data_IF_000117643733
#
_entry.id   IF_000117643733
#
_cell.length_a   1.000
_cell.length_b   1.000
_cell.length_c   1.000
_cell.angle_alpha   90.00
_cell.angle_beta   90.00
_cell.angle_gamma   90.00
#
_symmetry.space_group_name_H-M   'P 1'
#
loop_
_entity.id
_entity.type
_entity.pdbx_description
1 polymer ?
#
# COMPACT_ATOMS: atom_id res chain seq x y z
N UNK A 1 -8.00 28.78 -56.42
CA UNK A 1 -8.89 29.88 -57.59
C UNK A 1 -10.34 29.44 -57.60
N UNK A 2 -11.39 30.40 -57.43
CA UNK A 2 -12.50 29.92 -57.06
C UNK A 2 -12.60 28.47 -55.93
N UNK A 3 -13.64 28.62 -55.18
CA UNK A 3 -14.62 29.78 -54.72
C UNK A 3 -16.08 29.22 -55.69
N UNK A 4 -17.18 29.04 -54.61
CA UNK A 4 -19.01 28.78 -54.88
C UNK A 4 -19.46 28.71 -53.65
N UNK A 5 -20.22 29.53 -52.59
CA UNK A 5 -21.40 30.74 -52.93
C UNK A 5 -22.40 29.09 -53.33
N UNK A 6 -23.56 29.34 -52.65
CA UNK A 6 -24.59 30.46 -51.67
C UNK A 6 -25.43 29.81 -50.95
N UNK A 7 -25.69 30.89 -49.92
CA UNK A 7 -27.11 31.84 -49.89
C UNK A 7 -28.38 30.75 -49.80
N UNK A 8 -29.33 30.11 -48.68
CA UNK A 8 -30.06 31.31 -48.29
C UNK A 8 -31.98 31.73 -49.03
N UNK A 9 -32.55 31.14 -48.65
CA UNK A 9 -34.21 31.30 -48.80
C UNK A 9 -35.03 31.26 -47.30
N UNK A 10 -36.14 31.60 -47.58
CA UNK A 10 -36.76 32.04 -45.98
C UNK A 10 -38.72 32.09 -46.01
N UNK A 11 -39.13 30.93 -45.32
CA UNK A 11 -40.47 31.59 -44.67
C UNK A 11 -41.91 31.15 -45.76
N UNK A 12 -42.76 31.53 -45.35
CA UNK A 12 -43.35 31.55 -44.15
C UNK A 12 -44.73 30.41 -43.51
N UNK A 13 -45.03 30.20 -42.43
CA UNK A 13 -46.39 30.48 -41.50
C UNK A 13 -47.16 29.56 -42.30
N UNK A 14 -48.52 28.55 -41.43
CA UNK A 14 -49.35 28.91 -40.86
C UNK A 14 -49.75 27.90 -38.99
N UNK A 15 -50.83 28.77 -38.55
CA UNK A 15 -50.84 28.54 -37.45
C UNK A 15 -52.03 27.13 -37.49
N UNK A 16 -52.18 26.37 -35.98
CA UNK A 16 -53.30 26.52 -35.42
C UNK A 16 -53.09 26.19 -33.77
N UNK A 17 -53.50 26.37 -33.17
CA UNK A 17 -54.57 25.86 -31.75
C UNK A 17 -54.03 25.27 -30.66
N UNK A 18 -54.30 25.85 -29.59
CA UNK A 18 -53.10 25.04 -27.82
C UNK A 18 -54.69 24.03 -27.66
N UNK A 19 -54.16 22.72 -26.88
CA UNK A 19 -54.73 23.11 -25.94
C UNK A 19 -53.61 22.80 -24.28
N UNK A 20 -54.43 23.58 -23.36
CA UNK A 20 -53.19 23.75 -22.00
C UNK A 20 -53.23 22.06 -21.08
N UNK A 21 -51.99 21.27 -20.78
CA UNK A 21 -51.98 20.07 -20.18
C UNK A 21 -51.03 20.68 -19.04
N UNK A 22 -51.54 19.99 -17.78
CA UNK A 22 -50.45 21.16 -16.49
C UNK A 22 -49.12 20.06 -16.59
N UNK A 23 -48.34 21.16 -16.71
CA UNK A 23 -46.83 20.40 -16.17
C UNK A 23 -47.25 19.95 -14.65
N UNK A 24 -46.85 19.47 -13.72
CA UNK A 24 -46.49 19.41 -12.42
C UNK A 24 -44.92 19.38 -12.32
N UNK A 25 -44.10 19.84 -11.82
CA UNK A 25 -43.01 19.92 -11.06
C UNK A 25 -42.82 18.63 -10.74
N UNK A 26 -41.97 17.76 -11.04
CA UNK A 26 -41.73 16.70 -10.18
C UNK A 26 -40.53 17.26 -8.93
N UNK A 27 -40.46 17.97 -7.71
CA UNK A 27 -39.33 18.42 -7.29
C UNK A 27 -39.03 17.34 -6.40
N UNK A 28 -38.32 16.41 -7.21
CA UNK A 28 -37.12 15.53 -6.45
C UNK A 28 -36.33 15.96 -5.12
N UNK A 29 -36.60 15.97 -4.32
CA UNK A 29 -36.30 16.43 -2.91
C UNK A 29 -35.32 15.43 -2.73
N UNK A 30 -34.33 15.41 -3.62
CA UNK A 30 -33.10 14.45 -2.78
C UNK A 30 -32.58 14.57 -1.77
N UNK A 31 -33.73 14.26 -0.35
CA UNK A 31 -33.05 14.56 0.96
C UNK A 31 -31.41 13.55 1.38
N UNK A 32 -30.32 14.43 0.51
CA UNK A 32 -29.38 13.98 1.03
C UNK A 32 -29.35 14.02 2.84
N UNK A 33 -29.70 13.19 3.60
CA UNK A 33 -29.33 12.64 5.15
C UNK A 33 -28.07 13.17 5.21
N UNK A 34 -27.44 14.16 5.42
CA UNK A 34 -26.32 14.35 6.09
C UNK A 34 -26.33 13.97 7.57
N UNK A 35 -25.77 12.41 7.86
CA UNK A 35 -25.63 11.69 8.83
C UNK A 35 -24.03 11.83 9.50
N UNK A 36 -23.90 13.05 9.52
CA UNK A 36 -22.82 13.98 9.70
C UNK A 36 -22.50 14.70 10.89
N UNK A 37 -23.43 14.13 12.15
CA UNK A 37 -23.45 14.88 12.96
C UNK A 37 -24.23 14.31 14.50
N UNK A 38 -23.56 13.10 14.92
CA UNK A 38 -23.88 12.55 16.23
C UNK A 38 -23.27 11.57 16.60
N UNK A 39 -21.96 11.04 16.74
CA UNK A 39 -21.63 9.86 17.15
C UNK A 39 -20.30 10.62 18.33
N UNK A 40 -20.96 11.20 19.32
CA UNK A 40 -20.09 11.09 20.38
C UNK A 40 -21.08 10.72 22.01
N UNK A 41 -21.70 9.87 21.77
CA UNK A 41 -22.46 8.88 22.49
C UNK A 41 -22.38 7.56 22.73
N UNK A 42 -21.40 6.47 22.49
CA UNK A 42 -20.90 5.58 22.98
C UNK A 42 -19.33 5.20 22.80
N UNK A 43 -19.03 4.37 23.50
CA UNK A 43 -17.19 4.04 24.46
C UNK A 43 -16.87 3.58 22.94
N UNK A 44 -17.31 3.75 21.54
CA UNK A 44 -16.82 2.35 20.85
C UNK A 44 -15.35 3.53 19.86
N UNK A 45 -14.28 3.17 20.24
CA UNK A 45 -13.12 3.69 19.35
C UNK A 45 -13.21 3.35 17.93
N UNK A 46 -12.73 4.26 17.22
CA UNK A 46 -12.85 4.25 15.62
C UNK A 46 -12.11 3.32 15.00
N UNK A 47 -11.26 2.84 15.68
CA UNK A 47 -10.13 1.41 15.65
C UNK A 47 -11.39 0.03 15.63
N UNK A 48 -12.60 0.14 16.27
CA UNK A 48 -13.38 -0.76 15.87
C UNK A 48 -14.65 -0.76 14.65
N UNK A 49 -14.28 0.45 14.04
CA UNK A 49 -15.50 0.83 13.34
C UNK A 49 -14.43 0.89 11.88
N UNK A 50 -14.60 0.27 11.23
CA UNK A 50 -14.38 -0.68 9.58
C UNK A 50 -14.53 0.80 7.97
N UNK A 51 -13.41 0.84 7.48
CA UNK A 51 -14.00 1.83 6.06
C UNK A 51 -15.32 0.66 5.56
N UNK A 52 -16.02 1.51 4.97
CA UNK A 52 -16.69 0.92 3.65
C UNK A 52 -16.38 0.85 2.37
N UNK A 53 -15.63 1.39 2.21
CA UNK A 53 -14.45 1.28 1.02
C UNK A 53 -14.16 -0.16 0.91
N UNK A 54 -14.39 -0.46 -0.45
CA UNK A 54 -13.83 -2.28 -1.28
C UNK A 54 -12.02 -2.16 -0.63
N UNK A 55 -11.68 -3.54 -0.40
CA UNK A 55 -10.54 -3.71 -0.30
C UNK A 55 -9.49 -3.48 -1.46
N UNK A 56 -8.02 -2.71 -1.66
CA UNK A 56 -7.94 -1.99 -2.34
C UNK A 56 -6.57 -3.20 -2.83
N UNK A 57 -5.82 -4.13 -2.05
CA UNK A 57 -4.53 -4.59 -2.34
C UNK A 57 -4.79 -5.62 -2.88
N UNK A 58 -4.22 -6.09 -3.87
CA UNK A 58 -3.75 -7.62 -4.27
C UNK A 58 -2.96 -8.41 -3.31
N UNK A 59 -1.96 -7.79 -3.18
CA UNK A 59 -1.25 -8.10 -1.92
C UNK A 59 -0.10 -7.04 -0.71
N UNK A 60 0.22 -7.56 0.08
CA UNK A 60 1.15 -7.20 0.84
C UNK A 60 2.01 -7.96 1.09
N UNK A 61 3.24 -7.33 0.83
CA UNK A 61 4.70 -8.15 1.14
C UNK A 61 5.77 -7.51 2.52
N UNK A 62 6.39 -8.27 3.52
CA UNK A 62 7.28 -7.57 4.21
C UNK A 62 8.45 -8.52 3.91
N UNK A 63 9.65 -7.89 4.37
CA UNK A 63 11.22 -7.99 3.73
C UNK A 63 11.70 -7.92 5.44
N UNK A 64 12.54 -9.03 5.58
CA UNK A 64 13.68 -8.56 6.65
C UNK A 64 14.12 -9.81 6.98
N UNK A 65 15.29 -10.20 7.66
CA UNK A 65 16.28 -11.08 7.67
C UNK A 65 14.99 -12.15 8.68
N UNK A 66 15.40 -13.98 8.03
CA UNK A 66 14.05 -14.52 8.35
C UNK A 66 14.33 -15.15 9.64
N UNK A 67 15.76 -15.00 10.43
CA UNK A 67 15.77 -15.53 11.83
C UNK A 67 14.90 -14.44 12.80
N UNK A 68 15.33 -12.71 12.08
CA UNK A 68 15.07 -11.95 12.92
C UNK A 68 12.95 -12.09 12.63
N UNK A 69 12.83 -12.11 11.85
CA UNK A 69 11.34 -12.26 11.42
C UNK A 69 10.95 -13.39 12.41
N UNK A 70 11.20 -15.02 12.48
CA UNK A 70 10.99 -16.05 13.44
C UNK A 70 11.15 -15.66 15.03
N UNK A 71 12.29 -14.37 15.69
CA UNK A 71 12.17 -14.03 16.32
C UNK A 71 11.15 -12.99 17.29
N UNK A 72 10.76 -12.25 16.32
CA UNK A 72 9.72 -11.36 16.14
C UNK A 72 8.81 -12.53 16.07
N UNK A 73 7.96 -12.96 15.34
CA UNK A 73 6.35 -14.01 15.17
C UNK A 73 6.46 -14.48 17.14
N UNK A 74 7.80 -15.22 17.93
CA UNK A 74 7.52 -15.71 18.97
C UNK A 74 7.10 -14.61 20.01
N UNK A 75 8.41 -13.46 19.89
CA UNK A 75 7.86 -12.49 20.83
C UNK A 75 6.05 -12.19 20.84
N UNK A 76 5.66 -11.62 19.21
CA UNK A 76 4.07 -11.35 19.30
C UNK A 76 3.52 -12.37 20.08
N UNK A 77 4.01 -13.37 19.81
CA UNK A 77 2.82 -14.44 20.34
C UNK A 77 2.72 -14.24 22.14
N UNK A 78 4.05 -13.88 22.54
CA UNK A 78 3.52 -14.00 24.09
C UNK A 78 3.60 -12.51 24.26
N UNK A 79 3.57 -11.78 23.82
CA UNK A 79 2.95 -10.08 23.89
C UNK A 79 1.09 -10.05 23.26
N UNK A 80 0.71 -10.45 22.48
CA UNK A 80 -0.69 -10.43 22.03
C UNK A 80 -0.97 -11.33 23.47
N UNK A 81 -0.41 -12.45 23.61
CA UNK A 81 -1.17 -13.01 24.90
C UNK A 81 -1.17 -12.50 26.60
N UNK A 82 -0.53 -11.18 26.41
CA UNK A 82 -0.54 -9.99 27.46
C UNK A 82 -1.74 -9.43 26.93
N UNK A 83 -1.62 -8.77 25.99
CA UNK A 83 -3.21 -7.94 25.42
C UNK A 83 -4.25 -8.75 25.51
N UNK A 84 -4.62 -10.02 25.21
CA UNK A 84 -5.91 -10.89 25.47
C UNK A 84 -6.27 -10.81 27.18
N UNK A 85 -5.26 -10.41 27.69
CA UNK A 85 -5.43 -11.38 29.89
C UNK A 85 -5.84 -9.74 29.94
N UNK A 86 -5.37 -8.26 29.29
CA UNK A 86 -5.62 -6.78 29.76
C UNK A 86 -4.53 -6.67 30.46
N UNK A 87 -2.99 -6.98 30.09
CA UNK A 87 -2.48 -6.77 30.92
C UNK A 87 -1.25 -5.68 30.05
N UNK A 88 -2.10 -5.44 29.01
CA UNK A 88 -1.25 -4.41 28.20
C UNK A 88 -2.52 -3.47 27.15
N UNK A 89 -2.38 -2.14 27.45
CA UNK A 89 -3.94 -1.22 26.67
C UNK A 89 -3.50 -1.21 25.48
N UNK A 90 -3.15 -2.13 24.70
CA UNK A 90 -3.35 -2.02 23.15
C UNK A 90 -4.50 -2.20 22.26
N UNK A 91 -4.95 -1.67 21.32
CA UNK A 91 -5.66 -1.32 20.60
C UNK A 91 -6.07 -2.68 20.09
N UNK A 92 -4.97 -3.49 19.66
CA UNK A 92 -5.37 -4.29 18.45
C UNK A 92 -3.89 -5.46 19.53
N UNK A 93 -3.69 -6.61 18.18
CA UNK A 93 -2.63 -7.49 18.72
C UNK A 93 -1.83 -7.28 17.60
N UNK A 94 -0.74 -7.54 17.54
CA UNK A 94 -0.03 -7.55 16.40
C UNK A 94 0.13 -9.01 15.49
N UNK A 95 0.19 -8.80 13.90
CA UNK A 95 0.05 -10.12 13.01
C UNK A 95 0.85 -11.36 12.98
N UNK A 96 1.65 -10.68 13.67
CA UNK A 96 3.02 -11.16 13.17
C UNK A 96 3.53 -12.98 13.86
N UNK A 97 2.62 -13.28 14.66
CA UNK A 97 2.07 -14.29 15.59
C UNK A 97 1.75 -15.82 14.46
N UNK A 98 1.52 -15.30 13.45
CA UNK A 98 0.70 -16.41 12.27
C UNK A 98 1.96 -16.45 10.95
N UNK A 99 2.90 -14.89 11.08
CA UNK A 99 3.26 -14.97 9.73
C UNK A 99 4.74 -15.17 9.36
N UNK A 100 5.16 -16.47 10.00
CA UNK A 100 6.82 -16.84 9.49
C UNK A 100 6.99 -16.55 8.10
N UNK A 101 8.30 -16.39 7.78
CA UNK A 101 9.01 -16.71 6.51
C UNK A 101 8.17 -17.58 5.56
N UNK A 102 7.59 -16.94 4.09
CA UNK A 102 6.71 -18.04 3.38
C UNK A 102 7.91 -18.17 2.38
N UNK A 103 8.74 -17.25 2.07
CA UNK A 103 10.03 -17.68 1.10
C UNK A 103 11.00 -17.40 1.93
N UNK A 104 12.33 -17.60 1.51
CA UNK A 104 13.83 -17.11 2.29
C UNK A 104 14.41 -17.09 0.85
N UNK A 105 15.39 -16.40 0.25
CA UNK A 105 16.49 -16.42 -0.29
C UNK A 105 17.83 -16.19 0.22
N UNK A 106 18.25 -16.99 0.31
CA UNK A 106 19.95 -17.40 0.63
C UNK A 106 20.65 -16.37 -0.40
N UNK A 107 21.46 -15.87 -0.13
CA UNK A 107 22.47 -15.01 -0.60
C UNK A 107 24.39 -15.49 -0.31
N UNK A 108 25.43 -15.13 -1.12
CA UNK A 108 26.63 -14.91 -0.40
C UNK A 108 26.64 -14.45 0.68
N UNK A 109 26.08 -12.72 0.69
CA UNK A 109 26.03 -11.86 1.85
C UNK A 109 24.92 -11.99 3.18
N UNK A 110 24.22 -13.18 2.97
CA UNK A 110 23.38 -13.23 3.99
C UNK A 110 21.86 -13.54 3.61
N UNK A 111 20.67 -13.57 4.47
CA UNK A 111 19.60 -14.01 3.73
C UNK A 111 18.20 -12.86 4.03
N UNK A 112 17.31 -13.26 3.00
CA UNK A 112 16.11 -12.43 3.14
C UNK A 112 15.24 -13.32 3.04
N UNK A 113 14.55 -13.09 4.38
CA UNK A 113 13.36 -13.41 4.47
C UNK A 113 11.88 -12.82 3.95
N UNK A 114 10.79 -13.57 3.51
CA UNK A 114 9.87 -12.38 2.86
C UNK A 114 8.75 -13.86 3.84
N UNK A 115 7.44 -12.74 3.81
CA UNK A 115 6.08 -12.28 4.05
C UNK A 115 5.32 -11.86 3.07
N UNK A 116 4.31 -12.89 2.69
CA UNK A 116 3.58 -12.38 1.40
C UNK A 116 2.02 -12.67 1.99
N UNK A 117 1.72 -11.68 1.88
CA UNK A 117 0.30 -12.12 1.93
C UNK A 117 -1.13 -11.38 1.22
N UNK A 118 -1.70 -12.20 0.00
CA UNK A 118 -2.09 -12.19 -1.04
C UNK A 118 -3.47 -12.04 -0.50
N UNK A 119 -4.47 -11.13 -1.65
CA UNK A 119 -5.98 -10.87 -0.78
C UNK A 119 -6.66 -11.25 -2.15
N UNK A 120 -7.81 -11.46 -1.73
CA UNK A 120 -9.08 -10.83 -2.65
C UNK A 120 -9.57 -9.94 -3.15
N UNK A 121 -10.72 -9.14 -3.66
CA UNK A 121 -11.08 -8.33 -3.59
C UNK A 121 -12.07 -7.74 -2.83
N UNK A 122 -12.18 -8.82 -2.23
CA UNK A 122 -13.25 -8.71 -0.98
C UNK A 122 -12.41 -9.07 0.68
N UNK A 123 -11.03 -8.38 0.47
CA UNK A 123 -9.86 -8.71 1.57
C UNK A 123 -9.55 -10.00 2.18
N UNK A 124 -10.20 -11.56 1.86
CA UNK A 124 -10.06 -12.73 2.26
C UNK A 124 -8.58 -13.10 2.01
N UNK A 125 -7.76 -13.17 3.15
CA UNK A 125 -6.25 -13.80 2.77
C UNK A 125 -6.43 -15.25 1.87
N UNK A 126 -5.75 -15.20 0.78
CA UNK A 126 -5.96 -16.43 0.11
C UNK A 126 -4.44 -16.91 0.37
N UNK A 127 -3.17 -16.16 0.77
CA UNK A 127 -1.87 -16.86 1.10
C UNK A 127 -2.09 -18.45 1.53
N UNK A 128 -1.78 -19.47 0.49
CA UNK A 128 -1.54 -20.56 1.46
C UNK A 128 -1.01 -20.90 2.93
N UNK A 129 -1.18 -21.81 3.63
CA UNK A 129 -0.54 -21.65 5.13
C UNK A 129 -1.16 -21.01 5.98
N UNK A 130 -1.52 -19.32 5.51
CA UNK A 130 -2.02 -18.45 6.54
C UNK A 130 -3.72 -18.48 6.46
N UNK A 131 -4.04 -18.91 5.48
CA UNK A 131 -5.72 -19.10 5.23
C UNK A 131 -6.59 -20.19 5.99
N UNK A 132 -5.92 -20.81 7.03
CA UNK A 132 -6.23 -21.63 7.99
C UNK A 132 -6.97 -20.65 8.90
N UNK A 133 -6.59 -19.40 9.09
CA UNK A 133 -7.46 -18.88 10.45
C UNK A 133 -8.50 -17.69 9.74
N UNK A 134 -9.00 -17.85 8.36
CA UNK A 134 -10.01 -17.14 8.09
C UNK A 134 -10.31 -15.77 7.91
N UNK A 135 -8.84 -15.42 7.83
CA UNK A 135 -8.58 -13.97 8.12
C UNK A 135 -9.26 -12.89 6.77
N UNK A 136 -9.92 -11.74 7.39
CA UNK A 136 -9.85 -11.01 6.16
C UNK A 136 -9.54 -9.18 6.45
N UNK A 137 -8.47 -8.77 5.20
CA UNK A 137 -8.27 -7.86 5.78
C UNK A 137 -9.00 -6.51 5.58
N UNK A 138 -9.08 -5.57 6.78
CA UNK A 138 -9.84 -3.96 5.96
C UNK A 138 -9.24 -3.06 6.46
N UNK A 139 -9.72 -1.94 6.59
CA UNK A 139 -9.45 -0.86 6.67
C UNK A 139 -9.49 -0.11 7.95
N UNK A 140 -9.66 0.03 8.93
CA UNK A 140 -10.18 1.01 10.07
C UNK A 140 -10.28 2.51 9.68
N UNK A 141 -11.30 2.57 10.29
CA UNK A 141 -11.36 4.35 10.41
C UNK A 141 -10.63 5.44 10.78
N UNK A 142 -9.44 4.69 11.81
CA UNK A 142 -7.85 5.48 11.96
C UNK A 142 -6.71 4.91 11.40
N UNK A 143 -7.25 4.59 9.93
CA UNK A 143 -6.31 4.36 9.07
C UNK A 143 -5.33 3.00 9.08
N UNK A 144 -5.57 2.15 10.04
CA UNK A 144 -4.86 0.99 10.40
C UNK A 144 -5.19 -0.09 9.20
N UNK A 145 -4.68 -0.80 8.77
CA UNK A 145 -5.11 -1.84 7.49
C UNK A 145 -4.64 -3.40 9.01
N UNK A 146 -5.76 -3.84 9.40
CA UNK A 146 -5.75 -4.90 10.18
C UNK A 146 -6.71 -6.51 9.94
N UNK A 147 -6.12 -7.25 10.36
CA UNK A 147 -6.90 -8.66 9.61
C UNK A 147 -8.07 -9.28 10.74
N UNK A 148 -9.00 -9.47 10.58
CA UNK A 148 -10.31 -9.77 11.25
C UNK A 148 -10.57 -11.71 11.40
N UNK A 149 -9.94 -12.00 12.30
CA UNK A 149 -10.21 -13.65 12.56
C UNK A 149 -11.33 -13.89 12.58
N UNK A 150 -11.72 -14.88 11.44
CA UNK A 150 -13.09 -15.26 11.27
C UNK A 150 -14.01 -14.27 10.81
N UNK A 151 -13.08 -13.11 10.60
CA UNK A 151 -13.91 -12.19 9.11
C UNK A 151 -15.10 -11.00 10.76
N UNK A 152 -15.88 -10.28 9.57
CA UNK A 152 -16.50 -9.50 10.61
C UNK A 152 -17.23 -9.39 11.49
N UNK A 153 -17.78 -10.91 11.75
CA UNK A 153 -18.64 -11.10 12.66
C UNK A 153 -17.86 -11.54 13.86
N UNK A 154 -16.71 -11.73 14.32
CA UNK A 154 -16.14 -12.51 15.13
C UNK A 154 -15.62 -11.07 16.41
N UNK A 155 -16.66 -10.55 17.07
CA UNK A 155 -16.34 -9.44 18.00
C UNK A 155 -16.38 -9.59 19.00
N UNK A 156 -15.39 -10.97 19.39
CA UNK A 156 -14.63 -11.63 20.80
C UNK A 156 -13.16 -11.74 20.38
N UNK A 157 -12.92 -11.74 19.51
CA UNK A 157 -11.58 -11.56 19.24
C UNK A 157 -10.98 -9.64 18.78
N UNK A 158 -9.64 -9.50 19.18
CA UNK A 158 -9.23 -8.16 18.78
C UNK A 158 -8.66 -7.83 17.42
N UNK A 159 -8.87 -7.28 16.56
CA UNK A 159 -8.02 -6.81 15.04
C UNK A 159 -6.74 -7.43 15.42
N UNK A 160 -5.87 -7.67 14.40
CA UNK A 160 -4.56 -7.43 14.32
C UNK A 160 -3.61 -6.47 13.28
N UNK A 161 -2.94 -5.79 14.15
CA UNK A 161 -2.55 -4.89 13.36
C UNK A 161 -1.49 -5.74 12.30
N UNK A 162 -1.23 -4.97 10.79
CA UNK A 162 -0.20 -5.72 10.20
C UNK A 162 0.54 -4.17 9.46
N UNK A 163 -0.26 -3.05 9.17
CA UNK A 163 0.89 -1.67 8.49
C UNK A 163 -0.70 -0.78 8.98
N UNK A 164 -0.10 0.54 8.72
CA UNK A 164 -0.49 1.34 8.48
C UNK A 164 -1.23 1.91 7.04
N UNK A 165 -2.25 2.83 6.97
CA UNK A 165 -2.96 3.32 5.25
C UNK A 165 -2.55 4.63 5.79
N UNK A 166 -1.32 4.91 4.74
CA UNK A 166 -1.21 6.59 4.53
C UNK A 166 -1.69 7.52 3.59
N UNK A 167 -2.43 8.53 3.35
CA UNK A 167 -3.13 9.05 2.50
C UNK A 167 -3.07 10.51 2.54
N UNK A 168 -2.06 11.20 1.82
CA UNK A 168 -2.56 12.48 1.54
C UNK A 168 -3.62 13.47 1.15
N UNK A 169 -4.04 14.38 1.38
CA UNK A 169 -5.31 15.02 0.63
C UNK A 169 -4.97 14.88 -0.56
N UNK A 170 -5.74 14.52 -2.04
CA UNK A 170 -5.25 14.82 -3.00
C UNK A 170 -4.65 13.71 -3.86
N UNK A 171 -4.08 14.13 -4.85
CA UNK A 171 -3.38 13.17 -6.44
C UNK A 171 -1.86 13.61 -5.78
N UNK A 172 -1.11 12.56 -5.23
CA UNK A 172 0.38 11.97 -4.94
C UNK A 172 1.03 11.46 -5.30
N UNK A 173 2.27 11.23 -6.03
CA UNK A 173 2.80 10.17 -6.42
C UNK A 173 3.64 8.91 -5.76
N UNK A 174 3.24 9.41 -3.64
CA UNK A 174 3.76 8.38 -2.98
C UNK A 174 2.75 8.19 -2.26
N UNK A 175 1.36 8.75 -2.78
CA UNK A 175 -0.10 8.49 -1.85
C UNK A 175 -1.17 7.64 -2.56
N UNK A 176 -1.95 6.84 -2.24
CA UNK A 176 -1.60 6.33 -1.07
C UNK A 176 -0.33 5.51 -0.21
N UNK A 177 0.21 5.55 0.93
CA UNK A 177 1.25 4.14 0.99
C UNK A 177 0.84 3.53 2.38
N UNK A 178 1.08 1.99 2.28
CA UNK A 178 1.06 1.27 2.80
C UNK A 178 2.60 1.19 3.58
N UNK A 179 2.59 1.60 5.26
CA UNK A 179 3.44 1.96 5.69
C UNK A 179 3.41 1.00 6.98
N UNK A 180 4.66 0.58 7.65
CA UNK A 180 5.31 -0.02 9.18
C UNK A 180 5.58 0.88 10.11
N UNK A 181 5.65 0.86 10.98
CA UNK A 181 5.83 1.41 12.43
C UNK A 181 7.68 1.99 12.52
N UNK A 182 8.38 1.67 11.39
CA UNK A 182 9.51 2.10 11.19
C UNK A 182 9.77 3.19 10.60
N UNK A 183 8.91 3.62 9.52
CA UNK A 183 8.51 4.73 8.95
C UNK A 183 9.04 6.06 9.60
N UNK A 184 8.24 6.31 10.46
CA UNK A 184 8.64 7.41 11.35
C UNK A 184 10.42 7.55 12.39
N UNK A 185 10.84 6.79 11.56
CA UNK A 185 12.69 7.15 12.19
C UNK A 185 13.38 7.00 10.45
N UNK A 186 12.58 6.65 9.61
CA UNK A 186 13.11 6.44 7.92
C UNK A 186 12.95 8.14 7.76
N UNK A 187 12.18 8.73 7.78
CA UNK A 187 11.93 9.88 7.16
C UNK A 187 11.86 11.15 8.10
N UNK A 188 12.78 11.24 9.31
CA UNK A 188 12.90 12.02 10.23
C UNK A 188 13.96 12.62 9.56
N UNK A 189 15.37 11.81 8.98
CA UNK A 189 16.68 12.62 8.38
C UNK A 189 17.11 11.44 7.09
N UNK A 190 17.63 12.53 6.57
CA UNK A 190 18.36 12.22 4.64
C UNK A 190 20.12 11.87 5.66
N UNK A 191 20.61 12.09 6.52
CA UNK A 191 21.48 11.63 6.99
C UNK A 191 22.13 9.99 7.44
N UNK A 192 22.63 9.27 6.29
CA UNK A 192 22.97 7.89 6.74
C UNK A 192 23.44 7.63 8.12
N UNK A 193 24.39 8.44 8.49
CA UNK A 193 24.76 8.28 9.72
C UNK A 193 24.16 8.82 10.98
N UNK A 194 23.05 9.32 11.08
CA UNK A 194 22.32 8.79 12.52
C UNK A 194 21.84 7.83 12.80
N UNK A 195 22.60 7.57 13.87
CA UNK A 195 22.32 6.60 14.98
C UNK A 195 21.38 5.66 14.89
N UNK A 196 19.99 6.33 14.51
CA UNK A 196 18.57 5.46 13.96
C UNK A 196 18.26 5.44 12.93
N UNK A 197 19.21 5.21 11.88
CA UNK A 197 18.82 5.23 10.33
C UNK A 197 18.06 3.61 10.31
N UNK A 198 17.51 3.75 9.45
CA UNK A 198 16.43 2.28 9.23
C UNK A 198 16.57 2.27 7.43
N UNK A 199 17.60 2.51 6.82
CA UNK A 199 17.72 2.49 5.67
C UNK A 199 16.59 4.11 5.04
N UNK A 200 16.54 3.76 3.37
CA UNK A 200 16.39 5.02 3.21
C UNK A 200 15.08 4.44 1.87
N UNK A 201 14.53 3.36 1.71
CA UNK A 201 13.57 3.00 1.14
C UNK A 201 12.45 2.86 2.00
N UNK A 202 11.17 2.79 1.70
CA UNK A 202 10.18 3.05 2.54
C UNK A 202 9.07 2.92 2.15
N UNK A 203 7.51 2.65 2.49
CA UNK A 203 6.24 2.95 1.84
C UNK A 203 6.02 4.03 1.01
N UNK A 204 6.95 5.42 0.93
CA UNK A 204 6.46 6.67 0.42
C UNK A 204 7.88 6.15 -1.10
N UNK A 205 8.58 5.37 -0.94
CA UNK A 205 9.50 5.78 -2.36
C UNK A 205 8.81 4.21 -2.89
N UNK A 206 8.59 3.32 -2.15
CA UNK A 206 7.37 2.11 -2.63
C UNK A 206 6.31 2.40 -3.90
N UNK A 207 5.30 3.49 -3.17
CA UNK A 207 4.49 4.04 -3.72
C UNK A 207 4.22 4.66 -4.40
N UNK A 208 5.47 5.91 -5.29
CA UNK A 208 5.89 6.42 -6.07
C UNK A 208 6.59 5.57 -6.99
N UNK A 209 7.33 4.64 -6.98
CA UNK A 209 7.77 3.81 -7.87
C UNK A 209 6.66 2.79 -8.63
N UNK A 210 5.66 2.21 -7.62
CA UNK A 210 4.35 1.52 -7.72
C UNK A 210 3.53 2.23 -8.94
N UNK A 211 3.13 3.86 -8.10
CA UNK A 211 2.41 4.72 -9.35
C UNK A 211 3.06 5.34 -10.86
N UNK A 212 4.10 5.58 -10.82
CA UNK A 212 5.24 5.95 -11.92
C UNK A 212 4.72 4.62 -12.90
N UNK A 213 3.85 5.03 -14.19
CA UNK A 213 3.80 3.71 -15.43
C UNK A 213 4.88 3.36 -16.15
N UNK A 214 5.54 4.26 -16.73
CA UNK A 214 6.94 3.94 -17.07
C UNK A 214 8.46 3.27 -16.60
N UNK A 215 7.60 3.59 -14.93
CA UNK A 215 9.02 2.62 -14.03
C UNK A 215 8.91 1.05 -14.35
N UNK A 216 9.56 0.49 -14.77
CA UNK A 216 9.25 -1.28 -15.03
C UNK A 216 9.26 -2.11 -13.82
N UNK A 217 9.99 -1.82 -12.69
CA UNK A 217 9.96 -2.06 -11.63
C UNK A 217 10.42 -1.53 -10.25
N UNK A 218 10.15 -2.33 -9.04
CA UNK A 218 10.39 -1.36 -7.64
C UNK A 218 11.45 -1.86 -7.10
N UNK A 219 12.71 -0.86 -7.11
CA UNK A 219 14.02 -0.57 -6.91
C UNK A 219 13.96 -0.47 -5.32
N UNK A 220 13.81 -1.86 -3.96
CA UNK A 220 14.00 -1.14 -3.25
C UNK A 220 15.43 -0.82 -2.01
N UNK A 221 16.40 -1.04 -2.96
CA UNK A 221 17.69 -0.76 -2.37
C UNK A 221 17.50 0.73 -1.66
N UNK A 222 18.17 0.12 -0.18
CA UNK A 222 18.96 1.49 0.59
C UNK A 222 20.34 1.31 0.18
N UNK A 223 20.21 2.45 -0.41
CA UNK A 223 22.03 2.91 -0.48
C UNK A 223 22.72 3.87 0.56
N UNK A 224 23.50 3.06 1.49
CA UNK A 224 23.66 3.86 2.81
C UNK A 224 24.83 4.63 2.25
N UNK A 225 26.32 3.68 2.08
CA UNK A 225 27.60 4.46 1.22
C UNK A 225 27.52 4.62 0.01
N UNK A 226 28.67 4.29 -0.29
CA UNK A 226 29.14 3.76 -1.79
C UNK A 226 29.12 2.45 -2.19
N UNK A 227 29.55 1.48 -1.68
CA UNK A 227 29.53 0.50 -1.70
C UNK A 227 28.83 -0.04 -0.43
N UNK A 228 28.21 0.17 0.61
CA UNK A 228 27.04 -0.64 1.66
C UNK A 228 25.76 -0.31 0.82
N UNK A 229 25.19 -1.79 0.31
CA UNK A 229 24.05 -1.17 -0.05
C UNK A 229 23.21 -2.07 0.86
N UNK A 230 21.79 -1.86 1.55
CA UNK A 230 20.95 -3.03 1.88
C UNK A 230 19.42 -3.27 1.26
N UNK A 231 19.06 -4.13 1.75
CA UNK A 231 17.57 -4.44 1.69
C UNK A 231 17.07 -4.26 3.46
N UNK A 232 16.79 -3.58 3.97
CA UNK A 232 16.40 -3.31 5.28
C UNK A 232 15.15 -3.81 5.63
N UNK A 233 14.30 -4.10 7.13
CA UNK A 233 12.92 -4.07 7.37
C UNK A 233 11.99 -3.30 6.41
N UNK A 234 10.91 -3.95 5.16
CA UNK A 234 10.48 -3.14 4.62
C UNK A 234 8.85 -3.30 4.31
N UNK A 235 7.64 -2.81 4.45
CA UNK A 235 6.68 -3.11 3.66
C UNK A 235 6.87 -2.74 2.13
N UNK A 236 5.66 -3.56 1.70
CA UNK A 236 5.38 -3.04 -0.34
C UNK A 236 4.02 -3.51 -0.17
N UNK A 237 2.80 -3.15 -1.05
CA UNK A 237 2.01 -3.47 -1.46
C UNK A 237 1.92 -3.01 -3.12
N UNK A 238 0.35 -3.95 -3.49
CA UNK A 238 0.03 -3.78 -4.61
C UNK A 238 -1.34 -3.64 -4.99
N UNK A 239 -1.89 -2.65 -5.76
CA UNK A 239 -3.51 -3.05 -6.04
C UNK A 239 -4.04 -3.88 -7.14
N UNK A 240 -5.33 -3.93 -7.31
CA UNK A 240 -5.51 -4.97 -8.29
C UNK A 240 -5.45 -4.78 -9.39
N UNK A 241 -5.81 -3.18 -9.36
CA UNK A 241 -5.85 -2.80 -10.83
C UNK A 241 -4.46 -2.02 -11.11
N UNK A 242 -3.63 -1.96 -10.26
CA UNK A 242 -2.14 -1.44 -9.97
C UNK A 242 -1.05 -2.66 -11.49
N UNK A 243 -0.53 -2.11 -12.40
CA UNK A 243 0.51 -3.11 -13.33
C UNK A 243 1.32 -3.65 -12.52
N UNK A 244 1.07 -5.41 -12.33
CA UNK A 244 2.62 -5.44 -11.71
C UNK A 244 3.59 -5.41 -12.42
N UNK A 245 4.90 -4.77 -11.14
CA UNK A 245 5.83 -4.63 -11.42
C UNK A 245 7.19 -5.78 -10.68
N UNK A 246 8.39 -5.78 -10.87
CA UNK A 246 9.25 -6.86 -10.61
C UNK A 246 9.54 -6.25 -9.27
N UNK A 247 9.36 -6.70 -8.12
CA UNK A 247 10.55 -5.87 -6.94
C UNK A 247 11.83 -6.66 -7.20
N UNK A 248 12.47 -5.66 -6.65
CA UNK A 248 14.01 -5.45 -7.34
C UNK A 248 14.97 -4.93 -6.33
N UNK A 249 15.89 -5.37 -5.26
CA UNK A 249 17.15 -4.80 -4.50
C UNK A 249 18.53 -5.22 -5.33
N UNK A 250 19.08 -4.31 -4.80
CA UNK A 250 20.90 -4.35 -4.45
C UNK A 250 20.99 -5.36 -2.83
N UNK A 251 21.24 -5.90 -2.16
CA UNK A 251 21.59 -6.44 -1.30
C UNK A 251 23.24 -7.24 -1.33
N UNK A 252 23.86 -5.90 -0.18
CA UNK A 252 25.50 -5.94 -0.19
C UNK A 252 26.04 -5.78 -1.79
N UNK A 253 26.52 -7.24 -2.45
CA UNK A 253 27.16 -7.48 -3.44
C UNK A 253 26.08 -7.84 -5.08
N UNK A 254 25.38 -8.90 -4.27
CA UNK A 254 23.99 -9.08 -4.80
C UNK A 254 22.70 -8.93 -5.28
N UNK A 255 22.54 -8.77 -6.46
CA UNK A 255 21.04 -8.06 -7.01
C UNK A 255 20.34 -9.36 -6.97
N UNK A 256 18.87 -8.47 -6.59
CA UNK A 256 18.20 -10.24 -6.23
C UNK A 256 16.79 -9.82 -6.63
N UNK A 257 15.72 -10.48 -7.90
CA UNK A 257 14.01 -10.47 -7.52
C UNK A 257 13.75 -10.95 -6.67
N UNK A 258 12.59 -10.36 -6.22
CA UNK A 258 12.33 -10.43 -4.50
C UNK A 258 10.48 -10.95 -4.68
N UNK A 259 9.68 -10.49 -5.92
CA UNK A 259 8.40 -10.86 -6.09
C UNK A 259 8.40 -9.84 -7.02
N UNK A 260 6.88 -10.80 -7.78
CA UNK A 260 6.75 -10.27 -9.16
C UNK A 260 7.69 -10.47 -10.55
N UNK A 261 8.71 -11.40 -10.19
CA UNK A 261 9.61 -11.75 -11.48
C UNK A 261 8.84 -11.60 -12.62
N UNK A 262 10.08 -11.05 -13.99
CA UNK A 262 9.58 -10.60 -15.30
C UNK A 262 8.91 -12.44 -15.90
N UNK A 263 8.07 -12.50 -16.62
CA UNK A 263 7.68 -13.71 -17.35
C UNK A 263 7.67 -14.96 -16.54
N UNK A 264 7.36 -14.56 -15.55
CA UNK A 264 7.23 -15.96 -14.73
C UNK A 264 8.15 -16.27 -13.72
N UNK A 265 9.33 -15.57 -13.44
CA UNK A 265 10.29 -16.48 -12.93
C UNK A 265 10.47 -16.60 -11.67
N UNK A 266 11.15 -17.33 -10.76
CA UNK A 266 11.07 -17.22 -9.39
C UNK A 266 12.27 -16.53 -8.99
N UNK A 267 11.72 -15.99 -7.49
CA UNK A 267 12.29 -15.15 -6.60
C UNK A 267 13.52 -15.49 -6.34
N UNK A 268 14.68 -14.79 -6.65
CA UNK A 268 16.43 -15.04 -6.41
C UNK A 268 17.35 -14.05 -6.55
N UNK A 269 18.37 -15.03 -6.89
CA UNK A 269 19.57 -13.92 -6.95
C UNK A 269 19.40 -13.71 -8.77
N UNK A 270 19.34 -12.63 -9.37
CA UNK A 270 19.74 -12.16 -10.24
C UNK A 270 21.81 -11.85 -10.59
N UNK A 271 22.03 -13.30 -11.03
CA UNK A 271 23.36 -13.26 -11.29
C UNK A 271 24.05 -12.25 -12.51
N UNK A 272 23.47 -11.20 -13.45
CA UNK A 272 24.08 -10.00 -13.72
C UNK A 272 23.19 -9.21 -14.22
N UNK A 273 23.13 -8.29 -13.26
CA UNK A 273 21.89 -7.34 -13.62
C UNK A 273 21.39 -6.59 -14.68
N UNK A 274 23.09 -6.13 -16.14
CA UNK A 274 23.12 -5.67 -17.02
C UNK A 274 22.41 -6.68 -17.77
N UNK A 275 22.70 -8.49 -18.07
CA UNK A 275 21.90 -8.90 -18.88
C UNK A 275 20.72 -9.16 -18.59
N UNK A 276 19.87 -9.22 -17.42
CA UNK A 276 18.67 -9.54 -16.63
C UNK A 276 17.89 -8.46 -17.53
N UNK A 277 18.35 -6.78 -17.28
CA UNK A 277 17.83 -5.23 -17.71
C UNK A 277 17.35 -5.83 -19.08
N UNK A 278 18.49 -5.83 -20.02
CA UNK A 278 18.62 -6.61 -21.39
C UNK A 278 17.63 -7.40 -21.59
N UNK A 279 17.76 -8.54 -20.95
CA UNK A 279 16.64 -9.38 -21.62
C UNK A 279 15.29 -9.29 -21.21
N UNK A 280 15.08 -8.03 -20.70
CA UNK A 280 13.42 -8.33 -20.20
C UNK A 280 13.50 -6.51 -20.84
N UNK A 281 14.09 -5.94 -21.42
CA UNK A 281 13.96 -4.79 -21.56
C UNK A 281 14.14 -3.63 -20.73
N UNK A 282 14.19 -3.75 -20.01
CA UNK A 282 14.25 -2.76 -18.29
C UNK A 282 15.54 -1.34 -19.10
N UNK A 283 15.64 -0.39 -18.20
CA UNK A 283 16.38 0.47 -17.90
C UNK A 283 17.68 -0.33 -16.56
N UNK A 284 18.97 0.45 -16.62
CA UNK A 284 19.36 -0.02 -15.19
C UNK A 284 18.98 0.65 -14.14
N UNK A 285 18.76 -0.25 -13.32
CA UNK A 285 18.75 0.59 -11.70
C UNK A 285 19.44 1.72 -11.70
N UNK A 286 18.86 2.73 -10.99
CA UNK A 286 19.75 4.03 -10.46
C UNK A 286 19.66 4.29 -9.68
N UNK A 287 20.70 4.65 -8.83
CA UNK A 287 20.81 5.14 -7.17
C UNK A 287 19.83 6.47 -7.05
N UNK A 288 19.16 6.48 -6.98
CA UNK A 288 18.44 8.12 -6.23
C UNK A 288 19.23 9.26 -5.75
N UNK A 289 18.90 10.42 -6.32
CA UNK A 289 19.53 11.38 -5.58
C UNK A 289 20.41 11.80 -4.24
N UNK A 290 19.01 11.15 -3.41
CA UNK A 290 18.93 11.21 -1.78
C UNK A 290 18.24 10.18 -1.25
N UNK A 291 18.57 9.60 -0.01
CA UNK A 291 17.60 8.77 0.30
C UNK A 291 17.43 9.09 1.82
N UNK A 292 15.89 9.63 2.59
CA UNK A 292 15.23 8.90 1.90
C UNK A 292 14.24 10.08 0.33
N UNK A 293 13.78 9.67 -0.69
CA UNK A 293 13.43 10.24 -1.53
C UNK A 293 12.40 11.55 -0.71
N UNK A 294 11.41 10.88 -0.28
CA UNK A 294 10.55 11.68 0.62
C UNK A 294 10.48 11.81 1.99
N UNK A 295 11.60 12.83 2.58
CA UNK A 295 11.54 12.89 3.86
C UNK A 295 10.87 13.75 4.46
N UNK A 296 10.14 14.17 6.06
CA UNK A 296 9.43 14.71 6.44
C UNK A 296 9.41 16.13 6.61
N UNK A 297 10.64 16.69 5.94
CA UNK A 297 11.17 18.13 5.98
C UNK A 297 10.64 18.47 4.52
N UNK A 298 10.14 18.08 3.35
CA UNK A 298 9.18 18.47 2.33
C UNK A 298 8.18 18.56 2.59
N UNK A 299 7.53 18.40 3.98
CA UNK A 299 6.05 17.80 3.71
C UNK A 299 5.76 18.51 5.02
N UNK A 300 6.05 19.67 5.71
CA UNK A 300 6.12 20.49 6.77
C UNK A 300 4.22 21.60 7.11
N UNK A 301 4.27 21.79 5.25
CA UNK A 301 2.97 22.53 4.87
C UNK A 301 1.99 22.07 4.80
N UNK A 302 2.09 20.62 4.42
CA UNK A 302 0.90 20.44 3.78
C UNK A 302 -0.36 20.03 4.99
N UNK A 303 -0.44 20.91 6.40
CA UNK A 303 -0.92 20.37 7.01
C UNK A 303 -1.59 21.94 7.42
N UNK A 304 -0.65 22.90 7.15
CA UNK A 304 -1.36 24.25 7.32
C UNK A 304 -2.11 24.97 6.14
N UNK A 305 -3.08 24.22 5.18
CA UNK A 305 -3.88 24.81 3.67
C UNK A 305 -5.30 23.95 4.43
#
# INVERSE_FOLDING_TARGET
MRSSDSAMSVTPLSSMIMPIRSLIPLLAIVASVANGAARAADGHSGAYEFSSRPWPLRYFLYIQDPDVIRAMNIKTAEWNVRVEKGLENHVYRDYEEFFPPERTIETPDGKLGIVLMTFSKTGVLLTPGFNRFNFTAVVSNIGNLVLLKNGFNDKNNKPYNFANWWELPGSHIMSPAVCDGTEGYRYKTDNPKDTNYVGGFGCREWSAQLQDDDRPYIDVTSYWEADFVIIDRLVGWSGFDSKPKPVIGKYVKNWVCLHECPNGEEPGIISNIEEWTKKHGFPMPVRPKRQPEFPDSMFKDIYEE
#
